data_IF_843488638928
#
_entry.id   IF_843488638928
#
_cell.length_a   1.000
_cell.length_b   1.000
_cell.length_c   1.000
_cell.angle_alpha   90.00
_cell.angle_beta   90.00
_cell.angle_gamma   90.00
#
_symmetry.space_group_name_H-M   'P 1'
#
loop_
_entity.id
_entity.type
_entity.pdbx_description
1 polymer ?
#
# COMPACT_ATOMS: atom_id res chain seq x y z
N UNK A 1 17.63 -10.60 -16.31
CA UNK A 1 16.75 -9.40 -16.84
C UNK A 1 18.49 -8.47 -16.46
N UNK A 2 18.47 -8.04 -17.79
CA UNK A 2 19.24 -6.48 -17.93
C UNK A 2 19.03 -4.80 -17.75
N UNK A 3 19.90 -4.68 -16.92
CA UNK A 3 19.82 -3.17 -15.88
C UNK A 3 19.57 -2.50 -17.18
N UNK A 4 18.85 -1.61 -17.00
CA UNK A 4 18.73 0.19 -17.54
C UNK A 4 19.77 0.97 -17.25
N UNK A 5 20.45 1.39 -18.37
CA UNK A 5 21.61 2.35 -18.38
C UNK A 5 21.03 3.79 -17.43
N UNK A 6 21.96 4.36 -17.52
CA UNK A 6 21.86 5.39 -16.44
C UNK A 6 21.14 6.58 -17.86
N UNK A 7 21.79 6.52 -18.76
CA UNK A 7 21.40 7.36 -20.20
C UNK A 7 20.37 7.33 -20.32
N UNK A 8 19.86 6.06 -20.38
CA UNK A 8 18.85 5.45 -20.92
C UNK A 8 17.77 6.09 -19.69
N UNK A 9 17.81 6.00 -18.72
CA UNK A 9 17.18 6.77 -17.21
C UNK A 9 16.73 8.32 -18.13
N UNK A 10 18.14 9.08 -18.08
CA UNK A 10 17.71 10.09 -18.10
C UNK A 10 16.66 10.50 -19.39
N UNK A 11 17.50 9.82 -20.56
CA UNK A 11 16.93 10.61 -21.34
C UNK A 11 15.08 9.70 -21.73
N UNK A 12 14.52 8.95 -21.01
CA UNK A 12 13.23 8.68 -20.59
C UNK A 12 12.72 9.77 -19.79
N UNK A 13 13.23 9.89 -18.59
CA UNK A 13 12.86 10.80 -17.82
C UNK A 13 12.60 12.58 -18.69
N UNK A 14 13.74 12.75 -19.16
CA UNK A 14 13.11 13.84 -20.29
C UNK A 14 12.21 14.17 -21.30
N UNK A 15 12.37 13.24 -21.89
CA UNK A 15 11.32 12.75 -22.98
C UNK A 15 9.73 12.86 -22.27
N UNK A 16 9.76 12.22 -20.83
CA UNK A 16 8.20 12.20 -20.45
C UNK A 16 8.19 13.98 -19.61
N UNK A 17 9.00 14.23 -19.00
CA UNK A 17 9.15 15.66 -18.80
C UNK A 17 8.40 16.69 -20.08
N UNK A 18 9.19 16.48 -20.88
CA UNK A 18 8.73 17.39 -22.31
C UNK A 18 7.21 16.79 -22.64
N UNK A 19 6.90 15.41 -22.56
CA UNK A 19 5.44 15.01 -22.93
C UNK A 19 4.68 15.91 -22.05
N UNK A 20 5.00 15.88 -21.04
CA UNK A 20 3.68 16.60 -19.68
C UNK A 20 3.75 17.84 -19.91
N UNK A 21 4.57 18.43 -20.34
CA UNK A 21 4.82 20.37 -20.66
C UNK A 21 4.01 20.28 -22.49
N UNK A 22 3.25 19.56 -23.28
CA UNK A 22 2.96 19.18 -23.95
C UNK A 22 1.38 20.06 -23.82
N UNK A 23 1.02 19.59 -22.62
CA UNK A 23 -0.74 19.67 -22.18
C UNK A 23 -1.22 18.29 -22.72
N UNK A 24 -0.51 17.35 -23.35
CA UNK A 24 -1.54 16.23 -24.05
C UNK A 24 -2.24 15.59 -22.65
N UNK A 25 -1.56 15.35 -21.35
CA UNK A 25 -2.03 14.74 -21.05
C UNK A 25 -3.20 15.32 -19.64
N UNK A 26 -3.66 16.04 -20.21
CA UNK A 26 -4.65 17.38 -19.55
C UNK A 26 -5.97 17.33 -20.22
N UNK A 27 -6.24 15.98 -20.94
CA UNK A 27 -7.59 15.98 -21.59
C UNK A 27 -8.06 14.87 -21.12
N UNK A 28 -9.27 14.70 -20.66
CA UNK A 28 -10.16 13.70 -19.94
C UNK A 28 -10.14 12.89 -20.77
N UNK A 29 -10.79 12.76 -21.71
CA UNK A 29 -10.68 12.07 -23.18
C UNK A 29 -9.41 11.13 -23.38
N UNK A 30 -8.29 11.88 -23.44
CA UNK A 30 -7.04 11.04 -23.72
C UNK A 30 -7.00 10.17 -21.81
N UNK A 31 -6.89 10.78 -20.77
CA UNK A 31 -7.02 9.85 -19.71
C UNK A 31 -7.67 8.31 -19.74
N UNK A 32 -8.96 8.93 -20.52
CA UNK A 32 -9.66 7.72 -20.14
C UNK A 32 -9.26 6.98 -21.00
N UNK A 33 -9.12 7.11 -22.68
CA UNK A 33 -8.39 6.06 -23.69
C UNK A 33 -7.57 5.28 -22.62
N UNK A 34 -6.08 6.07 -22.12
CA UNK A 34 -5.40 5.39 -21.80
C UNK A 34 -5.61 4.19 -20.76
N UNK A 35 -6.22 4.44 -19.58
CA UNK A 35 -7.12 3.54 -18.74
C UNK A 35 -8.01 2.60 -19.33
N UNK A 36 -8.54 3.05 -20.59
CA UNK A 36 -9.02 1.53 -21.33
C UNK A 36 -7.94 0.43 -22.00
N UNK A 37 -7.18 0.86 -22.49
CA UNK A 37 -5.58 0.34 -22.76
C UNK A 37 -4.83 -0.23 -21.76
N UNK A 38 -4.84 0.10 -20.62
CA UNK A 38 -4.28 -0.35 -19.01
C UNK A 38 -5.51 -1.35 -19.42
N UNK A 39 -6.71 -1.30 -19.52
CA UNK A 39 -7.82 -2.67 -18.76
C UNK A 39 -7.76 -3.65 -19.70
N UNK A 40 -7.64 -3.18 -21.10
CA UNK A 40 -7.35 -4.05 -22.47
C UNK A 40 -6.20 -5.14 -22.53
N UNK A 41 -4.86 -4.50 -21.75
CA UNK A 41 -3.71 -4.97 -21.66
C UNK A 41 -4.25 -6.15 -20.45
N UNK A 42 -4.32 -5.63 -19.61
CA UNK A 42 -4.72 -6.74 -18.28
C UNK A 42 -5.43 -7.78 -18.81
N UNK A 43 -6.27 -7.36 -19.69
CA UNK A 43 -7.52 -8.75 -20.25
C UNK A 43 -6.57 -9.32 -21.32
N UNK A 44 -5.64 -9.20 -21.89
CA UNK A 44 -4.85 -10.03 -23.23
C UNK A 44 -3.64 -10.58 -22.62
N UNK A 45 -3.01 -9.85 -21.16
CA UNK A 45 -1.62 -10.57 -20.44
C UNK A 45 -1.98 -10.99 -19.03
N UNK A 46 -3.31 -11.74 -18.66
CA UNK A 46 -3.91 -12.21 -17.81
C UNK A 46 -2.93 -13.27 -17.33
N UNK A 47 -3.03 -14.12 -17.83
CA UNK A 47 -2.38 -15.95 -18.14
C UNK A 47 -1.13 -16.07 -18.44
N UNK A 48 0.07 -14.63 -19.27
CA UNK A 48 1.01 -14.77 -19.12
C UNK A 48 1.73 -13.74 -17.30
N UNK A 49 0.89 -12.66 -16.83
CA UNK A 49 1.33 -12.07 -15.72
C UNK A 49 1.13 -13.58 -14.60
N UNK A 50 -0.08 -14.58 -14.68
CA UNK A 50 -0.48 -15.16 -13.38
C UNK A 50 0.58 -16.63 -13.95
N UNK A 51 1.10 -17.01 -15.25
CA UNK A 51 1.79 -17.88 -14.90
C UNK A 51 3.26 -17.03 -14.38
N UNK A 52 3.94 -15.77 -14.26
CA UNK A 52 4.86 -15.45 -13.87
C UNK A 52 4.80 -15.52 -12.52
N UNK A 53 3.78 -15.37 -11.81
CA UNK A 53 3.36 -15.19 -10.23
C UNK A 53 3.43 -16.49 -9.78
N UNK A 54 3.22 -17.76 -10.67
CA UNK A 54 3.59 -19.22 -10.27
C UNK A 54 5.03 -19.54 -10.54
N UNK A 55 5.83 -18.97 -11.18
CA UNK A 55 7.26 -19.01 -11.29
C UNK A 55 7.84 -18.44 -10.77
N UNK A 56 7.93 -17.30 -10.09
CA UNK A 56 8.39 -16.15 -9.14
C UNK A 56 7.79 -16.70 -7.76
N UNK A 57 6.64 -16.97 -7.41
CA UNK A 57 6.18 -16.82 -5.98
C UNK A 57 5.50 -17.91 -5.50
N UNK A 58 5.46 -18.88 -6.63
CA UNK A 58 4.77 -20.15 -6.61
C UNK A 58 2.66 -19.87 -6.07
N UNK A 59 2.51 -18.90 -6.58
CA UNK A 59 1.41 -18.35 -6.63
C UNK A 59 0.03 -18.84 -7.27
N UNK A 60 -1.03 -19.48 -7.41
CA UNK A 60 -1.69 -20.09 -7.67
C UNK A 60 -2.88 -18.92 -8.42
N UNK A 61 -3.19 -19.26 -9.66
CA UNK A 61 -4.11 -18.01 -10.68
C UNK A 61 -5.04 -18.19 -10.04
N UNK A 62 -5.82 -18.70 -8.87
CA UNK A 62 -6.80 -18.31 -8.35
C UNK A 62 -6.91 -17.32 -7.02
N UNK A 63 -5.20 -16.82 -6.15
CA UNK A 63 -4.77 -16.67 -5.71
C UNK A 63 -4.51 -14.87 -6.28
N UNK A 64 -3.40 -15.47 -7.09
CA UNK A 64 -2.80 -14.56 -8.36
C UNK A 64 -3.80 -13.05 -8.51
N UNK A 65 -5.22 -13.86 -9.52
CA UNK A 65 -6.63 -13.26 -9.67
C UNK A 65 -6.77 -12.18 -8.37
N UNK A 66 -7.40 -13.06 -7.61
CA UNK A 66 -8.04 -12.57 -6.66
C UNK A 66 -7.48 -11.03 -5.62
N UNK A 67 -5.97 -11.37 -5.84
CA UNK A 67 -5.24 -10.30 -4.87
C UNK A 67 -4.08 -9.76 -5.66
N UNK A 68 -4.30 -9.40 -7.15
CA UNK A 68 -3.84 -8.91 -7.40
C UNK A 68 -4.52 -8.33 -8.89
N UNK A 69 -4.51 -9.20 -10.29
CA UNK A 69 -5.36 -9.15 -11.40
C UNK A 69 -7.05 -8.28 -11.14
N UNK A 70 -7.44 -8.86 -10.28
CA UNK A 70 -8.99 -8.27 -10.41
C UNK A 70 -9.10 -6.63 -9.49
N UNK A 71 -8.18 -6.83 -8.50
CA UNK A 71 -8.05 -5.54 -7.90
C UNK A 71 -7.69 -4.78 -8.96
N UNK A 72 -6.77 -4.50 -9.73
CA UNK A 72 -6.15 -3.65 -10.66
C UNK A 72 -7.06 -3.58 -11.59
N UNK A 73 -7.80 -4.54 -12.03
CA UNK A 73 -8.95 -4.07 -13.11
C UNK A 73 -10.20 -3.37 -12.42
N UNK A 74 -10.33 -3.19 -11.68
CA UNK A 74 -11.24 -2.90 -10.50
C UNK A 74 -11.15 -1.25 -10.12
N UNK A 75 -9.57 -1.14 -9.93
CA UNK A 75 -9.39 0.19 -9.76
C UNK A 75 -9.52 0.60 -10.93
N UNK A 76 -9.02 0.81 -12.12
CA UNK A 76 -9.38 0.74 -13.73
C UNK A 76 -10.63 1.09 -13.66
N UNK A 77 -11.58 0.75 -13.79
CA UNK A 77 -13.00 0.52 -14.03
C UNK A 77 -13.38 1.81 -13.10
N UNK A 78 -13.52 1.75 -11.91
CA UNK A 78 -13.95 2.97 -10.75
C UNK A 78 -13.12 4.20 -11.24
N UNK A 79 -11.90 4.83 -11.73
CA UNK A 79 -11.28 5.63 -12.32
C UNK A 79 -12.45 6.30 -13.63
N UNK A 80 -12.37 5.13 -14.71
CA UNK A 80 -12.98 5.30 -15.48
C UNK A 80 -14.31 5.82 -15.18
N UNK A 81 -15.19 5.12 -14.48
CA UNK A 81 -16.71 6.09 -14.13
C UNK A 81 -16.25 7.41 -13.09
N UNK A 82 -15.50 7.37 -12.89
CA UNK A 82 -15.08 8.57 -11.79
C UNK A 82 -14.41 9.71 -12.21
N UNK A 83 -13.50 9.59 -12.92
CA UNK A 83 -12.51 10.76 -13.12
C UNK A 83 -12.70 12.22 -13.10
N UNK A 84 -13.54 11.54 -14.53
CA UNK A 84 -14.37 13.13 -14.92
C UNK A 84 -14.89 14.16 -13.87
N UNK A 85 -15.83 13.68 -12.49
CA UNK A 85 -16.08 14.11 -11.82
C UNK A 85 -14.78 14.44 -10.69
N UNK A 86 -14.37 13.89 -10.24
CA UNK A 86 -12.92 14.30 -9.47
C UNK A 86 -12.25 15.50 -10.35
N UNK A 87 -11.53 15.08 -11.66
CA UNK A 87 -11.11 16.73 -12.20
C UNK A 87 -11.81 17.90 -12.88
N UNK A 88 -13.33 17.86 -12.25
CA UNK A 88 -13.99 18.88 -12.14
C UNK A 88 -13.84 20.01 -11.40
N UNK A 89 -13.72 21.07 -12.28
CA UNK A 89 -13.44 22.39 -11.56
C UNK A 89 -14.41 22.58 -10.24
N UNK A 90 -14.64 22.51 -9.09
CA UNK A 90 -15.34 22.63 -8.05
C UNK A 90 -15.54 24.15 -7.39
N UNK A 91 -16.87 24.56 -7.40
CA UNK A 91 -17.05 25.79 -7.12
C UNK A 91 -17.47 25.55 -5.07
N UNK A 92 -16.38 26.66 -4.24
CA UNK A 92 -16.36 26.59 -3.15
C UNK A 92 -17.22 27.37 -2.39
N UNK A 93 -17.83 27.80 -1.32
CA UNK A 93 -18.09 28.87 -0.59
C UNK A 93 -17.35 30.42 -0.37
N UNK A 94 -18.04 31.03 -1.01
CA UNK A 94 -16.99 32.55 -0.71
C UNK A 94 -17.50 33.05 0.30
N UNK A 95 -17.10 33.38 1.52
CA UNK A 95 -17.18 34.31 2.61
C UNK A 95 -17.99 35.87 1.96
N UNK A 96 -18.31 36.81 2.26
CA UNK A 96 -19.35 37.95 2.00
C UNK A 96 -18.03 39.03 1.73
N UNK A 97 -17.14 39.23 3.27
CA UNK A 97 -16.10 39.84 2.58
C UNK A 97 -15.05 39.60 1.52
N UNK A 98 -15.34 38.57 0.45
CA UNK A 98 -14.09 38.69 -0.59
C UNK A 98 -15.65 38.82 -1.73
N UNK A 99 -16.58 39.60 -1.45
CA UNK A 99 -17.69 40.12 -2.59
C UNK A 99 -17.13 41.05 -3.11
N UNK A 100 -17.01 41.37 -4.41
CA UNK A 100 -17.65 40.04 -5.08
C UNK A 100 -17.06 38.90 -6.01
N UNK A 101 -16.44 38.47 -4.87
CA UNK A 101 -15.34 37.01 -6.04
C UNK A 101 -16.52 35.55 -5.54
N UNK A 102 -15.85 34.93 -6.88
CA UNK A 102 -16.04 33.52 -6.51
C UNK A 102 -14.46 32.91 -6.50
N UNK A 103 -15.40 31.46 -5.67
CA UNK A 103 -14.13 30.84 -5.41
C UNK A 103 -14.25 29.38 -5.51
N UNK A 104 -12.88 28.65 -6.55
CA UNK A 104 -12.99 27.85 -6.90
C UNK A 104 -11.61 26.71 -6.37
N UNK A 105 -12.05 25.37 -6.72
CA UNK A 105 -11.33 24.50 -6.53
C UNK A 105 -10.90 23.99 -7.68
N UNK A 106 -9.47 23.45 -8.15
CA UNK A 106 -9.12 23.21 -9.37
C UNK A 106 -7.96 21.74 -9.01
N UNK A 107 -8.74 20.90 -9.74
CA UNK A 107 -7.48 19.76 -9.32
C UNK A 107 -6.45 19.46 -10.84
N UNK A 108 -5.16 19.59 -10.75
CA UNK A 108 -4.10 19.68 -11.71
C UNK A 108 -2.97 18.40 -11.42
N UNK A 109 -2.53 18.00 -11.77
CA UNK A 109 -1.50 16.56 -12.18
C UNK A 109 -0.15 17.30 -11.29
N UNK A 110 0.33 16.40 -10.90
CA UNK A 110 1.76 16.79 -9.93
C UNK A 110 2.86 17.18 -11.14
N UNK A 111 2.45 15.73 -12.33
CA UNK A 111 3.66 16.17 -13.04
C UNK A 111 4.18 14.74 -13.44
N UNK A 112 5.87 14.63 -13.71
CA UNK A 112 6.44 13.61 -13.57
C UNK A 112 6.10 12.76 -12.82
N UNK A 113 6.22 11.48 -12.27
CA UNK A 113 6.56 10.53 -11.62
C UNK A 113 7.10 9.07 -11.67
N UNK A 114 7.74 8.93 -10.38
CA UNK A 114 8.29 7.70 -10.09
C UNK A 114 7.66 6.46 -9.28
N UNK A 115 6.86 5.85 -9.89
CA UNK A 115 6.49 4.28 -8.72
C UNK A 115 7.40 3.27 -8.74
N UNK A 116 7.95 2.97 -7.68
CA UNK A 116 8.87 2.12 -7.14
C UNK A 116 7.98 0.70 -6.11
N UNK A 117 8.05 -0.34 -6.57
CA UNK A 117 6.99 -1.27 -6.37
C UNK A 117 8.05 -2.60 -5.48
N UNK A 118 7.26 -3.29 -4.60
CA UNK A 118 8.00 -4.13 -4.18
C UNK A 118 7.65 -5.50 -5.02
N UNK A 119 8.02 -7.20 -4.17
CA UNK A 119 7.83 -8.31 -5.25
C UNK A 119 6.96 -8.75 -4.37
N UNK A 120 6.08 -8.86 -3.27
CA UNK A 120 5.11 -9.84 -2.68
C UNK A 120 3.77 -9.00 -3.70
N UNK A 121 3.48 -8.45 -3.96
CA UNK A 121 2.09 -8.50 -4.72
C UNK A 121 2.63 -7.69 -5.76
N UNK A 122 3.54 -7.79 -7.14
CA UNK A 122 4.23 -6.94 -8.16
C UNK A 122 3.31 -6.59 -9.44
N UNK A 123 2.47 -6.98 -9.62
CA UNK A 123 0.92 -6.59 -10.32
C UNK A 123 0.57 -5.55 -10.06
N UNK A 124 0.01 -5.74 -8.48
CA UNK A 124 -1.04 -5.05 -7.89
C UNK A 124 -0.43 -3.56 -7.47
N UNK A 125 0.78 -3.62 -6.78
CA UNK A 125 1.77 -2.41 -5.67
C UNK A 125 2.48 -1.70 -6.63
N UNK A 126 2.31 -2.17 -8.31
CA UNK A 126 3.01 -0.98 -9.39
C UNK A 126 1.83 -1.13 -10.06
N UNK A 127 0.95 -1.51 -10.64
CA UNK A 127 -0.16 -1.10 -11.40
C UNK A 127 -1.30 -0.07 -10.95
N UNK A 128 -1.40 -0.38 -9.69
CA UNK A 128 -2.60 0.07 -8.83
C UNK A 128 -2.28 2.09 -8.49
N UNK A 129 -0.87 2.52 -8.12
CA UNK A 129 -0.63 3.54 -8.76
C UNK A 129 -0.21 4.10 -9.89
N UNK A 130 -0.02 3.47 -11.26
CA UNK A 130 -0.24 3.56 -12.13
C UNK A 130 -1.51 4.10 -13.05
N UNK A 131 -2.67 3.44 -12.09
CA UNK A 131 -4.28 3.85 -12.40
C UNK A 131 -4.43 5.06 -11.95
N UNK A 132 -3.85 5.22 -10.45
CA UNK A 132 -3.87 7.30 -10.30
C UNK A 132 -2.92 8.14 -10.80
N UNK A 133 -1.65 7.45 -11.83
CA UNK A 133 -0.96 8.43 -12.18
C UNK A 133 -1.71 8.84 -13.30
N UNK A 134 -2.60 7.62 -13.86
CA UNK A 134 -2.98 7.86 -15.37
C UNK A 134 -4.37 9.38 -14.90
N UNK A 135 -4.85 8.88 -14.48
CA UNK A 135 -6.37 9.39 -13.96
C UNK A 135 -5.98 11.17 -13.46
N UNK A 136 -4.75 11.07 -13.15
CA UNK A 136 -4.50 12.22 -12.49
C UNK A 136 -4.02 13.33 -13.33
N UNK A 137 -3.21 12.35 -14.71
CA UNK A 137 -2.98 13.28 -15.88
C UNK A 137 -1.12 13.19 -15.95
N UNK A 138 -0.78 12.13 -14.89
CA UNK A 138 0.86 12.41 -14.88
C UNK A 138 1.40 11.51 -16.15
N UNK A 139 2.53 11.88 -15.99
CA UNK A 139 3.49 11.01 -16.90
C UNK A 139 4.20 9.72 -15.95
N UNK A 140 4.50 8.62 -16.27
CA UNK A 140 5.26 7.69 -14.85
C UNK A 140 6.29 6.74 -15.37
N UNK A 141 7.08 6.42 -14.52
CA UNK A 141 8.91 5.73 -14.78
C UNK A 141 7.63 4.50 -14.03
N UNK A 142 7.68 3.47 -14.19
CA UNK A 142 7.53 1.92 -13.67
C UNK A 142 8.83 1.64 -13.26
N UNK A 143 9.56 0.79 -11.75
CA UNK A 143 10.30 0.11 -11.43
C UNK A 143 9.76 -1.00 -10.33
N UNK A 144 9.70 -1.93 -11.42
CA UNK A 144 9.24 -3.43 -10.34
C UNK A 144 10.63 -3.80 -9.92
N UNK A 145 9.94 -4.98 -9.12
CA UNK A 145 10.76 -5.22 -8.11
C UNK A 145 12.35 -6.39 -8.81
N UNK A 146 13.27 -6.70 -8.73
CA UNK A 146 14.22 -7.69 -9.50
C UNK A 146 14.12 -8.93 -8.77
N UNK A 147 13.14 -9.21 -7.58
CA UNK A 147 13.43 -10.66 -7.46
C UNK A 147 11.87 -11.59 -7.46
N UNK A 148 11.48 -10.88 -8.66
CA UNK A 148 10.21 -11.22 -9.36
C UNK A 148 10.51 -11.22 -10.74
N UNK A 149 11.75 -11.74 -11.22
CA UNK A 149 12.33 -11.14 -12.70
C UNK A 149 11.59 -11.78 -13.52
N UNK A 150 10.42 -12.62 -13.71
CA UNK A 150 9.47 -12.97 -14.65
C UNK A 150 8.23 -12.55 -14.58
N UNK A 151 7.78 -11.95 -14.07
CA UNK A 151 6.67 -10.80 -13.34
C UNK A 151 6.92 -9.37 -14.07
N UNK A 152 8.25 -9.03 -13.93
CA UNK A 152 8.62 -7.75 -14.13
C UNK A 152 9.31 -7.74 -15.74
N UNK A 153 9.70 -8.52 -16.29
CA UNK A 153 9.58 -8.59 -17.58
C UNK A 153 8.38 -8.96 -18.34
N UNK A 154 7.49 -9.63 -17.78
CA UNK A 154 6.08 -9.85 -18.76
C UNK A 154 5.54 -8.32 -18.57
N UNK A 155 5.34 -7.25 -17.40
CA UNK A 155 4.96 -5.68 -17.06
C UNK A 155 5.75 -5.32 -17.62
N UNK A 156 6.92 -5.16 -18.29
CA UNK A 156 7.96 -4.60 -19.11
C UNK A 156 7.20 -4.96 -20.52
N UNK A 157 7.10 -5.68 -21.02
CA UNK A 157 6.37 -5.99 -22.30
C UNK A 157 4.88 -5.76 -22.53
N UNK A 158 4.20 -5.71 -21.80
CA UNK A 158 2.73 -4.83 -21.41
C UNK A 158 2.87 -3.75 -21.62
N UNK A 159 3.34 -2.93 -21.21
CA UNK A 159 3.67 -1.57 -20.83
C UNK A 159 4.53 -1.01 -22.45
N UNK A 160 5.17 -1.78 -23.00
CA UNK A 160 5.64 -1.11 -24.04
C UNK A 160 5.27 -1.58 -25.24
N UNK A 161 4.25 -2.53 -24.98
CA UNK A 161 3.56 -2.41 -26.59
C UNK A 161 2.21 -1.60 -26.21
N UNK A 162 1.53 -1.27 -24.68
CA UNK A 162 0.50 -0.20 -24.78
C UNK A 162 0.56 1.17 -24.57
N UNK A 163 1.71 1.47 -24.22
CA UNK A 163 2.61 3.11 -24.19
C UNK A 163 3.11 3.21 -25.06
N UNK A 164 3.37 4.61 -25.32
CA UNK A 164 4.61 5.42 -25.30
C UNK A 164 5.47 5.28 -24.29
N UNK A 165 6.71 5.40 -24.80
CA UNK A 165 7.88 5.56 -23.68
C UNK A 165 8.31 6.95 -22.84
N UNK A 166 7.84 7.67 -23.86
CA UNK A 166 7.67 9.14 -23.13
C UNK A 166 6.44 9.64 -22.47
N UNK A 167 5.25 8.32 -22.28
CA UNK A 167 4.22 8.41 -21.16
C UNK A 167 4.72 7.47 -20.26
N UNK A 168 4.69 6.80 -20.62
CA UNK A 168 4.40 5.73 -19.27
C UNK A 168 5.80 4.37 -19.71
N UNK A 169 6.46 4.53 -18.65
CA UNK A 169 8.16 3.50 -19.13
C UNK A 169 8.03 2.69 -18.02
N UNK A 170 8.53 1.17 -18.22
CA UNK A 170 9.37 0.72 -17.23
C UNK A 170 11.02 0.94 -17.58
N UNK A 171 11.45 0.51 -16.22
CA UNK A 171 13.05 0.32 -16.09
C UNK A 171 13.39 -0.39 -15.01
N UNK A 172 14.26 -1.76 -15.66
CA UNK A 172 14.50 -2.68 -14.61
C UNK A 172 15.86 -2.44 -14.06
N UNK A 173 16.74 -3.17 -13.14
CA UNK A 173 17.64 -3.31 -12.54
C UNK A 173 17.54 -3.37 -10.94
N UNK A 174 18.43 -3.18 -10.37
CA UNK A 174 19.13 -3.73 -9.15
C UNK A 174 19.26 -1.91 -8.43
N UNK A 175 20.15 -1.99 -7.77
CA UNK A 175 20.19 -0.87 -6.45
C UNK A 175 21.18 0.28 -7.54
N UNK A 176 21.92 -0.21 -8.16
CA UNK A 176 22.71 1.00 -9.00
C UNK A 176 21.48 1.76 -9.66
N UNK A 177 20.41 1.19 -10.29
CA UNK A 177 19.30 1.94 -11.31
C UNK A 177 18.07 2.27 -10.51
N UNK A 178 18.09 1.81 -9.33
CA UNK A 178 17.22 2.88 -8.36
C UNK A 178 18.21 4.12 -7.78
N UNK A 179 19.31 3.75 -7.15
CA UNK A 179 20.40 5.04 -7.25
C UNK A 179 20.11 6.45 -8.24
N UNK A 180 19.76 5.85 -9.49
CA UNK A 180 20.12 6.77 -10.79
C UNK A 180 18.65 7.58 -10.93
N UNK A 181 17.63 6.60 -10.38
CA UNK A 181 16.36 6.91 -10.92
C UNK A 181 15.98 8.14 -9.45
N UNK A 182 16.56 7.91 -7.84
CA UNK A 182 16.18 9.19 -7.51
C UNK A 182 17.22 10.17 -7.81
N UNK A 183 18.18 10.35 -8.02
CA UNK A 183 19.16 11.33 -8.75
C UNK A 183 18.25 12.15 -9.56
N UNK A 184 17.21 11.92 -10.40
CA UNK A 184 16.62 12.95 -11.16
C UNK A 184 15.28 13.41 -10.74
N UNK A 185 14.61 15.02 -10.85
CA UNK A 185 13.74 15.43 -10.30
C UNK A 185 12.49 15.14 -11.01
N UNK A 186 12.17 14.17 -9.84
CA UNK A 186 10.61 14.29 -10.20
C UNK A 186 9.66 15.25 -9.57
N UNK A 187 8.17 14.58 -9.91
CA UNK A 187 7.18 15.93 -9.43
C UNK A 187 6.33 15.07 -8.17
N UNK A 188 6.42 13.78 -8.60
CA UNK A 188 6.43 13.02 -7.14
C UNK A 188 6.86 11.49 -7.16
N UNK A 189 7.32 10.95 -6.02
CA UNK A 189 7.72 9.78 -5.76
C UNK A 189 7.22 8.64 -5.05
N UNK A 190 6.03 7.83 -5.92
CA UNK A 190 5.33 6.20 -4.92
C UNK A 190 6.41 5.65 -5.09
N UNK A 191 6.40 5.05 -3.48
CA UNK A 191 7.28 4.08 -2.95
C UNK A 191 6.34 3.23 -2.20
N UNK A 192 6.76 1.47 -2.57
CA UNK A 192 6.22 0.35 -1.48
C UNK A 192 6.84 -0.20 -1.03
N UNK A 193 7.86 -0.55 0.05
CA UNK A 193 8.93 -1.20 0.93
C UNK A 193 9.04 -0.98 1.98
N UNK A 194 10.31 -1.25 2.26
CA UNK A 194 10.42 -1.45 3.87
C UNK A 194 11.13 0.58 4.25
N UNK A 195 10.57 0.59 5.66
CA UNK A 195 11.30 1.84 5.89
C UNK A 195 13.02 2.20 5.92
N UNK A 196 13.62 1.13 5.93
CA UNK A 196 14.65 1.68 5.64
C UNK A 196 15.36 2.54 4.39
N UNK A 197 14.27 1.56 3.27
CA UNK A 197 14.86 1.85 2.25
C UNK A 197 13.89 3.64 1.67
N UNK A 198 12.63 3.49 2.20
CA UNK A 198 12.03 4.56 2.15
C UNK A 198 12.30 5.96 2.82
N UNK A 199 13.10 5.90 3.95
CA UNK A 199 14.41 6.74 4.18
C UNK A 199 15.48 7.41 3.30
N UNK A 200 15.64 6.49 2.41
CA UNK A 200 16.58 6.92 1.27
C UNK A 200 15.64 7.20 0.09
N UNK A 201 14.76 7.22 -0.13
CA UNK A 201 13.80 7.89 -0.85
C UNK A 201 13.75 9.27 -0.46
N UNK A 202 13.00 9.60 1.10
CA UNK A 202 12.79 10.89 1.59
C UNK A 202 14.06 11.78 0.92
N UNK A 203 14.88 11.03 1.27
CA UNK A 203 16.39 11.87 1.39
C UNK A 203 16.74 12.15 0.12
N UNK A 204 16.74 11.45 -0.83
CA UNK A 204 16.53 12.00 -2.10
C UNK A 204 15.42 13.04 -2.83
N UNK A 205 14.50 12.48 -2.20
CA UNK A 205 13.10 13.59 -2.87
C UNK A 205 13.40 14.98 -1.90
N UNK A 206 14.21 15.38 -0.96
CA UNK A 206 14.05 15.98 -0.41
C UNK A 206 14.86 17.41 -0.59
N UNK A 207 16.44 16.85 -1.57
CA UNK A 207 16.79 17.68 -2.48
C UNK A 207 15.89 18.45 -3.10
N UNK A 208 14.87 18.39 -4.06
CA UNK A 208 14.12 18.75 -4.94
C UNK A 208 12.83 19.27 -4.40
N UNK A 209 12.61 19.03 -3.47
CA UNK A 209 11.22 19.29 -2.33
C UNK A 209 10.10 18.00 -3.46
N UNK A 210 10.64 17.16 -3.67
CA UNK A 210 9.83 16.26 -4.69
C UNK A 210 8.51 15.34 -3.28
N UNK A 211 7.57 15.58 -3.32
CA UNK A 211 6.25 14.84 -2.75
C UNK A 211 6.55 13.29 -2.66
N UNK A 212 6.34 12.60 -1.39
CA UNK A 212 6.86 11.61 -1.64
C UNK A 212 5.00 10.63 -1.14
N UNK A 213 4.88 9.26 -1.44
CA UNK A 213 3.70 8.59 -1.06
C UNK A 213 4.24 7.24 -0.71
N UNK A 214 4.75 6.94 0.60
CA UNK A 214 5.42 5.40 1.30
C UNK A 214 4.38 4.93 1.64
N UNK A 215 4.14 3.66 1.37
CA UNK A 215 3.72 2.81 1.40
C UNK A 215 4.51 1.77 1.68
N UNK A 216 4.24 1.53 3.89
CA UNK A 216 5.70 0.79 4.53
C UNK A 216 5.07 -0.23 5.57
N UNK A 217 5.60 -1.52 6.05
CA UNK A 217 4.94 -2.65 6.80
C UNK A 217 5.08 -1.93 7.92
N UNK A 218 5.61 -2.85 8.76
CA UNK A 218 5.09 -3.29 10.17
C UNK A 218 4.46 -4.18 10.79
N UNK A 219 4.91 -4.29 12.07
CA UNK A 219 4.48 -5.12 12.77
C UNK A 219 2.74 -5.27 13.45
N UNK A 220 1.94 -5.73 12.83
CA UNK A 220 0.75 -5.50 12.54
C UNK A 220 0.17 -6.75 13.74
N UNK A 221 -0.68 -6.10 15.22
CA UNK A 221 -0.90 -6.88 16.02
C UNK A 221 -2.44 -7.77 15.55
N UNK A 222 -2.41 -8.72 16.42
CA UNK A 222 -3.34 -9.65 15.81
C UNK A 222 -3.98 -10.00 17.29
N UNK A 223 -5.11 -9.19 17.56
CA UNK A 223 -5.30 -9.03 19.17
C UNK A 223 -6.50 -9.89 19.58
N UNK A 224 -6.97 -11.51 20.43
CA UNK A 224 -8.02 -12.10 20.70
C UNK A 224 -8.01 -12.13 22.35
N UNK A 225 -9.34 -11.23 22.51
CA UNK A 225 -10.16 -11.30 23.41
C UNK A 225 -11.02 -12.54 24.02
N UNK A 226 -11.20 -12.70 25.25
CA UNK A 226 -11.50 -13.46 26.17
C UNK A 226 -12.89 -13.74 24.89
N UNK A 227 -13.92 -12.52 24.86
CA UNK A 227 -15.12 -12.45 24.08
C UNK A 227 -14.91 -12.85 22.57
N UNK A 228 -13.73 -13.49 22.06
CA UNK A 228 -13.86 -13.61 20.47
C UNK A 228 -14.62 -15.21 20.35
N UNK A 229 -15.37 -14.71 19.39
CA UNK A 229 -15.50 -16.34 18.49
C UNK A 229 -14.46 -16.68 18.06
N UNK A 230 -14.31 -18.01 18.55
CA UNK A 230 -12.43 -18.51 18.41
C UNK A 230 -12.21 -19.17 17.00
N UNK A 231 -13.14 -19.80 16.87
CA UNK A 231 -13.33 -20.73 15.48
C UNK A 231 -12.93 -19.74 14.32
N UNK A 232 -14.00 -18.36 14.84
CA UNK A 232 -13.90 -17.74 13.40
C UNK A 232 -12.82 -16.80 13.45
N UNK A 233 -12.18 -17.01 14.65
CA UNK A 233 -10.86 -15.61 14.67
C UNK A 233 -9.74 -17.03 13.95
N UNK A 234 -9.63 -17.91 14.59
CA UNK A 234 -8.92 -19.12 14.13
C UNK A 234 -8.53 -19.17 12.43
N UNK A 235 -10.26 -19.24 11.98
CA UNK A 235 -10.23 -19.67 10.71
C UNK A 235 -9.30 -18.58 9.84
N UNK A 236 -10.27 -16.73 10.15
CA UNK A 236 -9.70 -15.84 9.48
C UNK A 236 -8.29 -15.46 9.97
N UNK A 237 -7.93 -15.28 10.86
CA UNK A 237 -6.43 -15.49 11.12
C UNK A 237 -5.28 -16.49 10.21
N UNK A 238 -5.78 -17.84 10.48
CA UNK A 238 -5.49 -18.68 9.65
C UNK A 238 -4.92 -18.32 8.09
N UNK A 239 -6.41 -17.99 7.74
CA UNK A 239 -6.32 -17.34 6.11
C UNK A 239 -5.36 -16.31 6.00
N UNK A 240 -5.35 -15.01 7.01
CA UNK A 240 -4.72 -13.94 6.15
C UNK A 240 -3.25 -14.42 6.59
N UNK A 241 -2.65 -15.36 7.80
CA UNK A 241 -1.41 -15.48 7.80
C UNK A 241 -0.91 -16.25 6.90
N UNK A 242 -1.71 -17.21 5.98
CA UNK A 242 -1.06 -17.89 5.00
C UNK A 242 -1.33 -17.53 3.69
N UNK A 243 -2.23 -16.36 3.59
CA UNK A 243 -1.95 -15.90 2.11
C UNK A 243 -0.89 -15.33 2.05
N UNK A 244 -0.31 -15.24 0.38
CA UNK A 244 0.96 -14.81 0.33
C UNK A 244 1.81 -15.08 1.18
N UNK A 245 1.57 -16.45 2.00
CA UNK A 245 2.75 -17.24 2.72
C UNK A 245 3.10 -15.63 3.92
N UNK A 246 2.00 -14.93 4.59
CA UNK A 246 2.34 -13.97 5.40
C UNK A 246 3.63 -13.01 4.77
N UNK A 247 3.27 -13.40 3.49
CA UNK A 247 4.75 -11.92 2.93
C UNK A 247 3.55 -10.75 2.41
N UNK A 248 3.21 -10.37 3.51
CA UNK A 248 1.81 -9.46 3.06
C UNK A 248 2.26 -7.88 4.19
N UNK A 249 2.12 -6.87 3.82
CA UNK A 249 2.52 -5.85 5.18
C UNK A 249 1.28 -5.38 5.87
N UNK A 250 0.38 -5.81 5.53
CA UNK A 250 -0.94 -5.98 6.19
C UNK A 250 -1.15 -7.44 6.67
N UNK A 251 -0.39 -8.61 6.86
CA UNK A 251 -0.10 -9.44 7.23
C UNK A 251 -0.28 -9.18 8.94
N UNK A 252 -1.05 -10.47 9.44
CA UNK A 252 -0.89 -10.55 11.10
C UNK A 252 0.26 -10.39 11.07
N UNK A 253 0.85 -10.02 12.47
CA UNK A 253 2.21 -9.74 12.60
C UNK A 253 2.80 -10.84 13.80
N UNK A 254 2.25 -10.53 14.76
CA UNK A 254 1.86 -11.36 16.00
C UNK A 254 0.54 -11.21 16.65
N UNK A 255 0.59 -12.12 17.44
CA UNK A 255 -1.01 -12.15 18.70
C UNK A 255 -0.60 -11.98 19.45
N UNK A 256 -1.35 -11.21 20.36
CA UNK A 256 -1.83 -10.68 21.45
C UNK A 256 -3.17 -11.50 21.99
N UNK A 257 -3.06 -12.64 23.09
CA UNK A 257 -4.05 -13.69 23.01
C UNK A 257 -4.67 -13.48 25.08
N UNK A 258 -5.93 -13.28 25.13
CA UNK A 258 -6.21 -14.08 26.41
C UNK A 258 -6.05 -15.12 27.07
N UNK A 259 -5.48 -15.01 28.04
CA UNK A 259 -4.90 -16.37 28.96
C UNK A 259 -5.65 -17.92 28.71
N UNK A 260 -7.18 -17.38 28.86
CA UNK A 260 -7.79 -18.50 29.09
C UNK A 260 -8.43 -19.16 28.14
N UNK A 261 -8.09 -18.51 27.00
CA UNK A 261 -9.10 -19.54 25.77
C UNK A 261 -7.77 -19.71 25.05
N UNK A 262 -6.50 -19.39 25.09
CA UNK A 262 -4.71 -19.78 24.46
C UNK A 262 -5.44 -20.81 23.36
N UNK A 263 -5.10 -22.23 24.96
CA UNK A 263 -5.42 -23.43 24.02
C UNK A 263 -6.60 -23.90 23.73
N UNK A 264 -7.67 -22.94 23.08
CA UNK A 264 -8.72 -23.73 22.44
C UNK A 264 -8.28 -23.27 20.81
N UNK A 265 -7.82 -21.77 20.81
CA UNK A 265 -7.43 -21.11 20.01
C UNK A 265 -5.77 -22.10 19.47
N UNK A 266 -5.37 -22.21 19.86
CA UNK A 266 -4.43 -23.21 19.20
C UNK A 266 -4.89 -24.09 18.53
N UNK A 267 -5.78 -25.04 19.29
CA UNK A 267 -6.14 -25.99 18.56
C UNK A 267 -6.88 -26.08 17.72
N UNK A 268 -8.31 -24.73 17.40
CA UNK A 268 -8.98 -24.67 16.03
C UNK A 268 -8.30 -23.88 15.48
N UNK A 269 -6.74 -23.25 15.65
CA UNK A 269 -5.98 -22.78 14.76
C UNK A 269 -5.49 -23.65 13.60
N UNK A 270 -4.72 -24.88 14.44
CA UNK A 270 -4.01 -25.87 13.59
C UNK A 270 -5.27 -26.55 12.91
N UNK A 271 -6.72 -26.80 13.09
CA UNK A 271 -7.72 -27.28 12.45
C UNK A 271 -7.69 -26.78 11.35
N UNK A 272 -8.10 -25.13 11.06
CA UNK A 272 -7.97 -24.42 10.12
C UNK A 272 -7.44 -24.49 9.22
N UNK A 273 -6.17 -24.59 9.30
CA UNK A 273 -4.89 -24.64 8.65
C UNK A 273 -5.32 -26.27 7.82
N UNK A 274 -5.45 -26.98 8.58
CA UNK A 274 -5.67 -28.35 7.83
C UNK A 274 -6.84 -28.51 6.75
N UNK A 275 -7.97 -27.54 7.08
CA UNK A 275 -9.03 -27.14 6.99
C UNK A 275 -8.65 -26.31 5.27
N UNK A 276 -7.78 -25.43 5.51
CA UNK A 276 -7.78 -24.98 4.40
C UNK A 276 -6.79 -25.36 3.29
N UNK A 277 -5.59 -25.70 4.04
CA UNK A 277 -4.77 -26.57 2.60
C UNK A 277 -4.93 -27.82 2.69
N UNK A 278 -5.62 -29.05 3.56
CA UNK A 278 -5.47 -30.15 3.60
C UNK A 278 -4.35 -30.87 4.42
N UNK A 279 -4.11 -31.89 4.97
CA UNK A 279 -3.39 -32.64 5.66
C UNK A 279 -1.67 -32.61 5.54
N UNK A 280 -1.21 -31.75 4.06
CA UNK A 280 -0.15 -31.56 3.51
C UNK A 280 -0.12 -30.22 3.13
N UNK A 281 -0.17 -29.45 3.78
CA UNK A 281 0.45 -28.16 3.28
C UNK A 281 1.36 -28.01 2.19
N UNK A 282 2.24 -28.49 1.91
CA UNK A 282 3.54 -28.63 1.36
C UNK A 282 2.92 -28.71 0.20
N UNK A 283 1.94 -30.04 0.39
CA UNK A 283 1.81 -30.85 -1.00
C UNK A 283 0.64 -29.47 -2.05
N UNK A 284 0.11 -29.00 -1.22
CA UNK A 284 -0.89 -27.67 -1.83
C UNK A 284 -0.65 -26.54 -2.30
N UNK A 285 -1.16 -26.95 -3.61
CA UNK A 285 -0.84 -25.97 -4.85
C UNK A 285 -1.14 -24.53 -4.86
N UNK A 286 -1.61 -24.65 -3.78
CA UNK A 286 -2.16 -22.96 -3.26
C UNK A 286 -0.96 -22.16 -2.45
N UNK A 287 -0.61 -23.04 -2.01
CA UNK A 287 0.16 -22.31 -0.81
C UNK A 287 1.34 -21.77 -1.27
N UNK A 288 1.75 -20.50 -1.36
CA UNK A 288 2.88 -19.38 -1.65
C UNK A 288 3.80 -19.97 -0.93
N UNK A 289 5.54 -19.83 -1.69
CA UNK A 289 6.46 -19.93 -1.20
C UNK A 289 7.34 -18.79 -0.94
N UNK A 290 8.58 -18.85 0.07
CA UNK A 290 9.29 -17.65 0.36
C UNK A 290 9.92 -17.52 -1.25
N UNK A 291 10.03 -16.25 -1.52
CA UNK A 291 10.65 -15.61 -2.64
C UNK A 291 11.86 -15.80 -3.04
N UNK A 292 12.85 -16.00 -1.91
CA UNK A 292 13.66 -16.25 -2.59
C UNK A 292 14.69 -16.79 -1.08
N UNK A 293 16.09 -17.37 -1.32
CA UNK A 293 16.53 -18.45 -0.27
C UNK A 293 17.02 -17.46 1.25
N UNK A 294 17.15 -16.39 0.62
CA UNK A 294 17.41 -14.86 1.66
C UNK A 294 16.60 -14.51 2.79
N UNK A 295 15.26 -14.52 2.09
CA UNK A 295 14.04 -14.31 3.27
C UNK A 295 13.80 -15.90 4.00
N UNK A 296 13.98 -17.39 3.06
CA UNK A 296 13.86 -18.31 3.71
C UNK A 296 14.79 -18.60 5.21
N UNK A 297 15.72 -18.64 4.68
CA UNK A 297 16.99 -18.49 5.85
C UNK A 297 16.42 -17.32 7.23
N UNK A 298 16.29 -15.78 6.77
CA UNK A 298 15.57 -15.18 7.76
C UNK A 298 14.53 -15.89 8.90
N UNK A 299 13.36 -16.15 7.89
CA UNK A 299 12.33 -16.48 8.46
C UNK A 299 12.39 -17.71 9.30
N UNK A 300 13.20 -18.48 8.55
CA UNK A 300 13.46 -19.90 9.80
C UNK A 300 14.58 -19.97 10.61
N UNK A 301 15.09 -18.53 10.61
CA UNK A 301 16.16 -18.56 11.57
C UNK A 301 15.71 -17.75 12.72
N UNK A 302 14.16 -17.41 12.78
CA UNK A 302 13.31 -16.84 14.00
C UNK A 302 12.75 -18.16 14.65
N UNK A 303 12.97 -19.24 14.75
CA UNK A 303 12.37 -20.61 14.86
C UNK A 303 13.44 -20.77 16.56
N UNK A 304 14.48 -20.28 16.60
CA UNK A 304 15.46 -20.44 17.31
C UNK A 304 15.06 -18.95 18.99
N UNK A 305 13.99 -18.22 18.43
CA UNK A 305 13.49 -17.54 19.69
C UNK A 305 12.93 -17.82 20.50
N UNK A 306 11.90 -18.98 20.56
CA UNK A 306 11.07 -19.28 21.08
C UNK A 306 10.75 -20.70 21.38
N UNK A 307 9.47 -20.90 22.00
CA UNK A 307 9.42 -22.54 21.48
C UNK A 307 8.12 -22.56 20.51
N UNK A 308 8.24 -23.82 19.44
CA UNK A 308 7.29 -23.71 18.92
C UNK A 308 6.12 -24.71 19.19
N UNK A 309 4.96 -23.86 19.01
CA UNK A 309 3.94 -24.72 19.87
C UNK A 309 3.00 -25.54 18.66
N UNK A 310 3.10 -25.01 17.36
CA UNK A 310 2.38 -25.90 15.89
C UNK A 310 3.52 -24.95 15.18
N UNK A 311 2.99 -26.19 13.87
CA UNK A 311 3.88 -26.04 12.85
C UNK A 311 5.80 -26.71 12.96
N UNK A 312 6.37 -25.54 12.23
CA UNK A 312 7.67 -26.03 11.86
C UNK A 312 8.41 -26.47 11.61
N UNK A 313 7.69 -27.39 10.15
CA UNK A 313 8.45 -28.04 8.97
C UNK A 313 8.94 -27.16 8.07
N UNK A 314 10.32 -27.21 7.45
CA UNK A 314 10.55 -26.44 6.53
C UNK A 314 11.32 -27.67 4.99
N UNK A 315 10.94 -26.97 4.17
CA UNK A 315 12.25 -27.60 2.91
C UNK A 315 12.44 -26.31 2.17
N UNK A 316 13.76 -26.14 2.35
CA UNK A 316 15.20 -25.12 1.93
C UNK A 316 15.07 -25.55 0.45
N UNK A 317 15.06 -26.77 -0.42
CA UNK A 317 14.46 -26.76 -2.22
C UNK A 317 13.26 -26.75 -2.43
N UNK A 318 12.46 -26.32 -2.28
CA UNK A 318 11.12 -25.67 -2.15
C UNK A 318 10.74 -24.09 -1.53
N UNK A 319 11.73 -23.86 -0.99
CA UNK A 319 11.60 -22.60 0.07
C UNK A 319 10.19 -22.40 0.70
N UNK A 320 9.79 -23.65 1.21
CA UNK A 320 8.93 -24.14 1.80
C UNK A 320 8.77 -23.50 3.25
N UNK A 321 7.88 -23.11 4.38
CA UNK A 321 7.73 -22.95 5.81
C UNK A 321 6.73 -23.08 5.82
N UNK A 322 6.27 -24.39 6.88
CA UNK A 322 4.71 -24.30 7.17
C UNK A 322 4.37 -23.30 8.22
N UNK A 323 3.13 -22.68 8.27
CA UNK A 323 2.77 -21.81 8.88
C UNK A 323 2.79 -21.83 10.62
N UNK A 324 3.86 -21.51 11.61
CA UNK A 324 4.14 -21.89 12.78
C UNK A 324 3.59 -21.16 14.14
N UNK A 325 3.42 -21.13 15.16
CA UNK A 325 3.06 -20.39 15.93
C UNK A 325 4.59 -21.13 17.00
N UNK A 326 4.63 -19.81 17.74
CA UNK A 326 5.98 -19.83 18.96
C UNK A 326 5.04 -19.10 19.70
N UNK A 327 5.65 -19.74 21.33
CA UNK A 327 5.64 -19.43 22.39
C UNK A 327 6.88 -19.06 23.07
N UNK A 328 6.66 -17.86 24.36
CA UNK A 328 7.52 -17.97 25.50
C UNK A 328 9.23 -17.08 24.18
N UNK A 329 8.23 -15.95 23.62
CA UNK A 329 9.20 -15.16 22.68
C UNK A 329 9.89 -14.19 23.17
N UNK A 330 11.14 -13.56 24.01
CA UNK A 330 11.86 -12.65 24.42
C UNK A 330 11.58 -11.18 23.33
N UNK A 331 11.18 -10.30 23.93
CA UNK A 331 10.36 -8.93 23.19
C UNK A 331 11.31 -8.58 22.48
N UNK A 332 12.47 -8.15 22.95
CA UNK A 332 13.86 -7.77 22.37
C UNK A 332 14.40 -8.37 20.98
N UNK A 333 13.69 -9.89 21.22
CA UNK A 333 14.28 -10.49 19.63
C UNK A 333 13.86 -10.73 18.37
N UNK A 334 15.10 -10.47 17.43
CA UNK A 334 14.33 -10.41 15.91
C UNK A 334 13.23 -10.58 15.46
N UNK A 335 12.39 -11.48 16.07
CA UNK A 335 11.24 -12.41 16.08
C UNK A 335 9.85 -11.13 16.20
N UNK A 336 10.64 -10.15 17.17
CA UNK A 336 9.68 -9.43 18.09
C UNK A 336 9.97 -8.01 18.23
N UNK A 337 11.30 -8.04 17.16
CA UNK A 337 11.64 -5.99 16.90
C UNK A 337 11.88 -6.17 15.35
N UNK A 338 11.53 -7.04 14.42
CA UNK A 338 11.53 -6.71 12.85
C UNK A 338 9.92 -7.40 12.39
N UNK A 339 9.67 -6.87 11.21
CA UNK A 339 8.76 -7.35 10.53
C UNK A 339 8.62 -8.58 10.21
N UNK A 340 8.21 -9.78 10.44
CA UNK A 340 8.43 -11.21 10.26
C UNK A 340 8.06 -11.12 8.50
N UNK A 341 7.15 -11.13 8.05
CA UNK A 341 7.20 -11.18 6.40
C UNK A 341 7.12 -12.75 5.53
N UNK A 342 6.45 -13.77 6.61
CA UNK A 342 6.47 -14.72 6.16
C UNK A 342 5.53 -15.82 7.56
N UNK A 343 4.95 -16.96 7.41
CA UNK A 343 4.18 -17.60 7.98
C UNK A 343 4.36 -18.01 9.51
N UNK A 344 5.31 -17.21 9.91
CA UNK A 344 5.52 -17.13 11.49
C UNK A 344 4.79 -16.15 12.28
N UNK A 345 4.10 -16.86 13.24
CA UNK A 345 3.79 -16.26 14.45
C UNK A 345 3.72 -16.32 16.13
N UNK A 346 4.60 -15.07 16.54
CA UNK A 346 4.47 -15.26 18.11
C UNK A 346 3.68 -14.68 18.44
N UNK A 347 3.14 -15.82 19.87
CA UNK A 347 1.94 -15.40 20.65
C UNK A 347 2.34 -15.57 21.97
N UNK A 348 1.94 -14.00 22.68
CA UNK A 348 2.31 -13.40 23.69
C UNK A 348 0.66 -13.51 24.72
N UNK A 349 1.04 -14.02 25.39
CA UNK A 349 -0.15 -14.36 26.38
C UNK A 349 -0.49 -13.24 27.66
N UNK A 350 -1.80 -12.65 27.36
CA UNK A 350 -2.16 -11.83 28.22
C UNK A 350 -2.78 -11.92 29.40
N UNK A 351 -2.53 -11.85 30.63
CA UNK A 351 -3.10 -12.23 32.24
C UNK A 351 -3.98 -10.72 33.07
N UNK A 352 -4.09 -10.79 33.32
CA UNK A 352 -4.97 -9.67 34.49
C UNK A 352 -6.01 -8.78 33.59
N UNK A 353 -5.76 -7.39 33.63
CA UNK A 353 -6.27 -6.87 32.74
C UNK A 353 -5.96 -6.22 31.36
N UNK A 354 -6.30 -7.80 30.63
CA UNK A 354 -6.11 -7.56 29.35
C UNK A 354 -6.08 -6.08 28.07
N UNK A 355 -7.22 -5.53 28.40
CA UNK A 355 -7.27 -4.08 27.47
C UNK A 355 -5.95 -3.49 27.74
N UNK A 356 -5.87 -3.13 28.84
CA UNK A 356 -4.69 -1.69 29.62
C UNK A 356 -3.53 -2.49 29.13
N UNK A 357 -3.23 -3.64 29.26
CA UNK A 357 -1.82 -4.21 29.05
C UNK A 357 -2.00 -4.39 27.40
N UNK A 358 -2.90 -4.72 26.87
CA UNK A 358 -2.87 -4.54 25.24
C UNK A 358 -2.32 -2.80 24.81
N UNK A 359 -2.81 -2.37 25.00
CA UNK A 359 -3.02 -0.94 24.92
C UNK A 359 -1.19 -0.52 25.14
N UNK A 360 -0.76 -0.81 26.33
CA UNK A 360 0.67 -0.25 26.88
C UNK A 360 1.49 -1.10 25.88
N UNK A 361 1.26 -2.60 25.32
CA UNK A 361 2.01 -2.92 24.37
C UNK A 361 1.92 -2.89 23.01
N UNK A 362 0.68 -2.70 22.58
CA UNK A 362 0.98 -1.54 20.95
C UNK A 362 1.35 -0.42 21.00
N UNK A 363 1.19 0.49 22.14
CA UNK A 363 1.00 2.12 22.46
C UNK A 363 2.89 1.84 22.64
N UNK A 364 3.22 1.65 23.46
CA UNK A 364 5.33 1.27 23.43
C UNK A 364 6.03 0.94 21.66
N UNK A 365 5.18 0.40 21.06
CA UNK A 365 5.91 0.11 19.54
C UNK A 365 5.61 1.25 18.50
N UNK A 366 6.41 1.11 17.83
CA UNK A 366 5.93 1.33 16.52
C UNK A 366 4.61 1.78 15.65
N UNK A 367 4.05 2.65 15.32
CA UNK A 367 2.56 2.87 14.45
C UNK A 367 2.82 1.27 12.97
N UNK A 368 1.71 0.29 13.31
CA UNK A 368 1.73 -0.50 12.74
C UNK A 368 0.84 0.10 11.32
N UNK A 369 1.29 -0.54 9.51
CA UNK A 369 0.69 -0.38 8.69
C UNK A 369 -1.25 -1.19 9.17
N UNK A 370 -1.20 -1.86 9.48
CA UNK A 370 -2.80 -2.70 10.08
C UNK A 370 -2.85 -2.91 11.63
N UNK A 371 -4.12 -2.94 12.17
CA UNK A 371 -4.58 -3.79 13.26
C UNK A 371 -5.48 -4.24 13.09
N UNK A 372 -5.74 -5.28 13.99
CA UNK A 372 -6.86 -6.42 14.28
C UNK A 372 -7.28 -6.93 15.49
N UNK A 373 -8.28 -6.69 15.72
CA UNK A 373 -8.94 -7.13 17.25
C UNK A 373 -10.19 -8.29 16.85
N UNK A 374 -10.04 -9.42 17.58
CA UNK A 374 -10.77 -10.22 17.92
C UNK A 374 -11.61 -10.02 19.36
N UNK A 375 -13.04 -9.92 19.49
CA UNK A 375 -14.14 -9.88 20.66
C UNK A 375 -15.24 -8.89 20.30
N UNK A 376 -15.95 -8.45 21.22
CA UNK A 376 -16.58 -7.93 21.63
C UNK A 376 -16.66 -6.13 20.63
N UNK A 377 -17.44 -6.07 19.91
CA UNK A 377 -16.87 -4.92 18.38
C UNK A 377 -16.38 -3.61 19.80
N UNK A 378 -17.15 -3.35 21.00
CA UNK A 378 -17.40 -2.13 21.80
C UNK A 378 -16.19 -1.86 22.27
N UNK A 379 -15.46 -3.01 22.75
CA UNK A 379 -14.02 -3.06 22.87
C UNK A 379 -13.02 -2.92 22.34
N UNK A 380 -12.88 -3.54 20.91
CA UNK A 380 -12.21 -3.04 19.50
C UNK A 380 -12.06 -1.66 19.70
N UNK A 381 -13.69 -0.79 19.46
CA UNK A 381 -13.56 0.47 19.40
C UNK A 381 -12.99 1.40 20.68
N UNK A 382 -12.89 0.90 21.70
CA UNK A 382 -12.24 1.59 22.70
C UNK A 382 -10.47 1.67 22.86
N UNK A 383 -10.12 0.05 22.22
CA UNK A 383 -8.43 -0.06 21.91
C UNK A 383 -7.91 0.94 21.10
N UNK A 384 -9.09 0.78 20.01
CA UNK A 384 -8.47 1.67 17.99
C UNK A 384 -8.68 3.12 18.71
N UNK A 385 -9.47 3.53 20.07
CA UNK A 385 -9.33 5.35 20.48
C UNK A 385 -7.69 4.99 20.58
N UNK A 386 -7.35 4.33 21.33
CA UNK A 386 -6.21 4.33 22.42
C UNK A 386 -4.91 4.21 21.61
N UNK A 387 -5.45 3.30 20.39
CA UNK A 387 -3.41 3.51 20.02
C UNK A 387 -3.59 3.57 18.25
N UNK A 388 -2.68 3.88 17.46
CA UNK A 388 -2.95 4.03 15.92
C UNK A 388 -2.40 2.89 14.93
N UNK A 389 -2.85 3.13 13.76
CA UNK A 389 -2.24 2.58 12.96
C UNK A 389 -2.62 3.04 11.08
N UNK A 390 -2.07 2.48 10.27
CA UNK A 390 -2.78 2.96 9.27
C UNK A 390 -4.48 2.39 8.85
N UNK A 391 -4.91 1.31 9.12
CA UNK A 391 -5.99 0.82 9.31
C UNK A 391 -6.48 -0.45 10.33
N UNK A 392 -7.24 -0.96 9.66
CA UNK A 392 -7.66 -2.81 10.56
C UNK A 392 -8.85 -2.89 10.47
N UNK A 393 -9.18 -4.07 11.31
CA UNK A 393 -10.42 -4.25 11.15
C UNK A 393 -10.90 -5.04 12.42
N UNK A 394 -12.20 -5.15 13.12
CA UNK A 394 -12.73 -5.80 14.12
C UNK A 394 -13.64 -7.08 13.88
N UNK A 395 -12.81 -7.92 13.83
CA UNK A 395 -13.45 -9.32 13.86
C UNK A 395 -13.24 -10.40 12.40
N UNK A 396 -12.11 -9.08 11.41
CA UNK A 396 -11.47 -9.76 10.55
C UNK A 396 -10.31 -9.74 10.61
N UNK A 397 -9.47 -9.82 9.32
CA UNK A 397 -7.61 -9.34 8.94
C UNK A 397 -7.83 -9.11 7.66
N UNK A 398 -6.80 -8.29 6.98
CA UNK A 398 -6.65 -7.75 5.73
C UNK A 398 -7.98 -6.97 4.90
N UNK A 399 -8.99 -7.02 4.97
CA UNK A 399 -10.40 -7.16 4.25
C UNK A 399 -10.43 -5.22 4.65
N UNK A 400 -10.43 -4.32 5.33
CA UNK A 400 -10.06 -3.22 5.50
C UNK A 400 -9.37 -2.89 3.69
N UNK A 401 -8.53 -3.21 3.13
CA UNK A 401 -7.82 -2.97 1.77
C UNK A 401 -8.97 -3.27 0.81
N UNK A 402 -10.29 -4.05 1.27
CA UNK A 402 -10.73 -4.60 -0.36
C UNK A 402 -12.08 -3.69 -0.09
N UNK A 403 -12.12 -2.29 0.39
CA UNK A 403 -13.49 -1.40 0.71
C UNK A 403 -13.20 -0.22 -0.14
N UNK A 404 -13.51 0.06 -1.48
CA UNK A 404 -13.05 1.21 -2.24
C UNK A 404 -13.88 2.63 -1.42
N UNK A 405 -13.98 2.67 -0.50
CA UNK A 405 -14.73 3.60 -0.45
C UNK A 405 -13.98 4.00 1.17
N UNK A 406 -12.64 3.35 1.72
CA UNK A 406 -11.72 4.00 2.56
C UNK A 406 -10.55 3.91 2.04
N UNK A 407 -9.64 4.59 3.20
CA UNK A 407 -8.34 4.83 1.96
C UNK A 407 -7.54 3.87 3.21
N UNK A 408 -6.37 3.34 1.93
CA UNK A 408 -5.38 2.44 2.55
C UNK A 408 -3.87 3.63 2.63
N UNK A 409 -3.67 3.62 3.47
CA UNK A 409 -2.40 4.38 4.01
C UNK A 409 -1.51 3.81 5.41
N UNK A 410 -0.26 3.93 5.43
CA UNK A 410 0.69 4.42 6.79
C UNK A 410 0.41 5.60 7.49
N UNK A 411 1.08 5.60 9.06
CA UNK A 411 1.45 6.36 9.78
C UNK A 411 2.51 6.13 10.69
N UNK A 412 3.60 7.39 10.46
CA UNK A 412 4.50 7.00 11.29
C UNK A 412 5.94 6.22 10.44
N UNK A 413 5.81 5.57 10.78
CA UNK A 413 6.59 4.19 10.64
C UNK A 413 6.43 3.51 9.82
N UNK A 414 4.42 3.34 9.56
CA UNK A 414 4.17 2.55 8.52
C UNK A 414 3.63 3.17 7.17
N UNK A 415 4.39 4.48 7.11
CA UNK A 415 3.92 4.87 5.81
C UNK A 415 3.71 6.55 6.20
N UNK A 416 3.29 7.30 4.94
CA UNK A 416 2.97 8.77 4.65
C UNK A 416 2.19 8.83 3.26
N UNK A 417 1.01 9.43 3.13
CA UNK A 417 -0.07 9.28 2.28
C UNK A 417 -1.28 8.59 2.41
N UNK A 418 -1.86 8.19 1.37
CA UNK A 418 -2.51 7.01 1.09
C UNK A 418 -3.37 7.29 -0.34
N UNK A 419 -3.59 5.96 -0.66
CA UNK A 419 -4.12 5.56 -2.51
C UNK A 419 -5.26 4.32 -1.98
N UNK A 420 -5.69 3.81 -3.41
CA UNK A 420 -7.10 3.45 -3.72
C UNK A 420 -7.79 4.43 -4.47
N UNK A 421 -8.40 4.31 -5.12
CA UNK A 421 -9.84 5.07 -5.99
C UNK A 421 -9.27 6.21 -6.48
N UNK A 422 -10.16 7.42 -5.09
CA UNK A 422 -9.84 8.54 -5.03
C UNK A 422 -9.24 9.29 -4.74
N UNK A 423 -8.22 8.86 -3.36
CA UNK A 423 -7.36 8.85 -2.70
C UNK A 423 -5.74 8.49 -3.89
N UNK A 424 -5.88 7.48 -4.67
CA UNK A 424 -5.23 7.40 -6.08
C UNK A 424 -5.33 8.95 -6.82
N UNK A 425 -6.05 8.86 -7.37
CA UNK A 425 -6.58 10.30 -7.63
C UNK A 425 -5.63 11.54 -7.52
N UNK A 426 -6.21 11.62 -5.93
CA UNK A 426 -5.57 12.34 -5.36
C UNK A 426 -3.86 12.51 -5.01
N UNK A 427 -3.56 11.52 -4.84
CA UNK A 427 -2.02 11.49 -4.09
C UNK A 427 -1.17 11.60 -5.41
N UNK A 428 -1.78 11.66 -6.81
CA UNK A 428 -1.25 12.59 -7.84
C UNK A 428 -1.30 13.57 -8.53
N UNK A 429 -2.75 14.32 -7.37
CA UNK A 429 -2.56 15.67 -8.33
C UNK A 429 -2.37 16.89 -7.39
N UNK A 430 -2.32 17.84 -7.69
CA UNK A 430 -2.36 19.02 -6.53
C UNK A 430 -3.87 19.97 -6.39
N UNK A 431 -4.11 20.15 -5.15
CA UNK A 431 -5.35 20.96 -5.20
C UNK A 431 -5.01 22.58 -5.28
N UNK A 432 -5.42 23.07 -6.61
CA UNK A 432 -5.12 24.48 -5.90
C UNK A 432 -6.38 25.24 -6.06
N UNK A 433 -6.30 26.17 -5.22
CA UNK A 433 -7.41 27.55 -5.30
C UNK A 433 -7.16 28.48 -5.90
N UNK A 434 -8.59 28.64 -6.76
CA UNK A 434 -8.77 30.13 -7.57
C UNK A 434 -9.79 31.43 -6.90
N UNK A 435 -9.58 32.40 -7.05
CA UNK A 435 -10.69 33.27 -6.51
C UNK A 435 -10.59 34.05 -7.86
N UNK A 436 -11.91 34.51 -8.39
CA UNK A 436 -12.10 34.79 -9.55
C UNK A 436 -13.45 36.09 -9.29
N UNK A 437 -12.81 37.17 -9.24
CA UNK A 437 -13.04 38.60 -8.35
C UNK A 437 -13.58 39.16 -9.76
N UNK A 438 -14.99 40.04 -9.48
CA UNK A 438 -15.98 40.71 -10.66
C UNK A 438 -14.89 41.98 -11.03
N UNK A 439 -14.43 42.48 -11.71
CA UNK A 439 -13.89 44.18 -11.88
C UNK A 439 -15.43 44.75 -12.01
N UNK A 440 -16.37 44.88 -12.41
CA UNK A 440 -17.65 45.67 -12.22
C UNK A 440 -17.75 46.84 -10.59
N UNK A 441 -17.00 46.45 -9.96
CA UNK A 441 -17.34 47.35 -8.86
C UNK A 441 -15.94 46.72 -8.08
N UNK A 442 -15.39 47.61 -7.34
CA UNK A 442 -13.92 47.91 -6.80
C UNK A 442 -14.24 48.16 -4.92
N UNK A 443 -14.15 47.38 -4.28
CA UNK A 443 -14.62 47.83 -3.08
C UNK A 443 -13.64 48.79 -2.08
N UNK A 444 -12.89 50.40 -2.18
CA UNK A 444 -12.23 50.87 -1.45
C UNK A 444 -11.38 50.31 0.26
N UNK A 445 -12.03 49.45 0.68
CA UNK A 445 -11.81 49.44 1.89
C UNK A 445 -10.77 48.31 2.29
N UNK A 446 -9.82 47.75 1.21
CA UNK A 446 -9.03 46.71 1.24
C UNK A 446 -7.60 47.28 1.15
N UNK A 447 -7.46 48.80 0.49
CA UNK A 447 -6.74 49.55 -0.08
C UNK A 447 -5.88 50.73 0.71
N UNK A 448 -4.96 50.72 0.95
CA UNK A 448 -4.43 52.01 1.84
C UNK A 448 -4.83 53.46 1.38
N UNK A 449 -4.75 54.50 2.14
CA UNK A 449 -4.10 54.51 3.34
C UNK A 449 -5.24 53.59 4.50
N UNK A 450 -6.16 53.09 4.33
CA UNK A 450 -7.26 52.56 4.76
C UNK A 450 -8.00 53.21 6.01
N UNK A 451 -8.79 54.47 4.96
CA UNK A 451 -9.38 55.49 5.16
C UNK A 451 -11.01 55.25 6.06
N UNK A 452 -11.40 53.56 5.34
CA UNK A 452 -12.62 53.08 6.05
C UNK A 452 -12.36 52.14 6.85
N UNK A 453 -11.58 51.88 8.04
CA UNK A 453 -10.75 50.93 8.68
C UNK A 453 -11.90 50.72 9.78
N UNK A 454 -11.88 52.22 10.41
CA UNK A 454 -12.91 51.81 11.78
C UNK A 454 -14.29 51.27 11.58
N UNK A 455 -14.58 51.01 10.18
CA UNK A 455 -16.01 50.69 9.80
C UNK A 455 -15.87 48.83 9.54
N UNK A 456 -14.64 48.71 8.50
CA UNK A 456 -14.60 47.47 8.26
C UNK A 456 -13.91 46.24 9.86
N UNK A 457 -13.24 46.85 10.66
CA UNK A 457 -13.35 46.78 12.17
C UNK A 457 -14.32 46.51 12.70
N UNK A 458 -15.57 46.61 12.22
CA UNK A 458 -16.80 46.54 12.78
C UNK A 458 -17.71 45.34 11.99
N UNK A 459 -17.06 45.24 11.18
CA UNK A 459 -18.10 43.63 10.46
C UNK A 459 -17.41 42.68 10.23
N UNK A 460 -15.69 42.93 10.17
CA UNK A 460 -15.07 41.42 10.63
C UNK A 460 -14.41 41.00 12.23
#
# INVERSE_FOLDING_TARGET
MESTSTERIIAVHDAQKAFFKSGATLDIKFRKEMLIKLLDAMNRWEKELTDALWTDLHKSYEEAYLTEISIVKGEIKTHLRKVAGWARRRKAHSPIKLFPSRSYIVKEPLGSSLIISPWNYPVQLLLNPLVGAISAGCTAVLKPSPYVPNVSEVIEKMIAETFYVKYIAVVQGHRDVNTALLEQRWDLIFFTGSPALAKTVMTSAARNLTPVVLELGGKSPCIIDSTADIKTAAKRIAWGKTLNSGQTCIAPDYILIHKEIKGEFVKAFAEEIKNLHGEDIQADRHYVRMVNDKAFERVTGYFKDGDIIYGGRTDAATRFIEPTLIENVPLDSPLMTEEIFGPVFPMITIDGDFKEKVIDFVTSREKPLAFYYFGKESDGWEIIRRTSSGGGCINDVIMHIANENVPFGGVGNSGMGRYHDKDSFEAFSHTRSIIATGTWIDLPFRYMPYETFGLVKKIL
#
